data_IF_698364646555
#
_entry.id   IF_698364646555
#
_cell.length_a   1.000
_cell.length_b   1.000
_cell.length_c   1.000
_cell.angle_alpha   90.00
_cell.angle_beta   90.00
_cell.angle_gamma   90.00
#
_symmetry.space_group_name_H-M   'P 1'
#
loop_
_entity.id
_entity.type
_entity.pdbx_description
1 polymer ?
#
# COMPACT_ATOMS: atom_id res chain seq x y z
N UNK A 1 -29.74 30.30 21.91
CA UNK A 1 -29.02 30.02 21.02
C UNK A 1 -27.68 29.79 21.22
N UNK A 2 -27.18 28.61 21.71
CA UNK A 2 -25.30 28.10 22.37
C UNK A 2 -24.60 27.54 20.62
N UNK A 3 -24.13 28.66 20.39
CA UNK A 3 -23.11 28.73 19.49
C UNK A 3 -22.50 27.01 19.93
N UNK A 4 -22.51 26.71 19.37
CA UNK A 4 -21.20 25.04 19.42
C UNK A 4 -20.42 26.05 19.34
N UNK A 5 -18.62 25.60 19.40
CA UNK A 5 -17.73 26.09 19.87
C UNK A 5 -17.18 25.43 18.05
N UNK A 6 -16.47 26.42 17.35
CA UNK A 6 -15.82 25.86 16.17
C UNK A 6 -14.63 24.87 16.52
N UNK A 7 -15.49 23.63 16.31
CA UNK A 7 -14.26 22.41 16.72
C UNK A 7 -13.32 22.62 15.02
N UNK A 8 -12.32 22.89 14.90
CA UNK A 8 -11.26 22.53 13.92
C UNK A 8 -11.32 21.51 13.45
N UNK A 9 -12.25 20.74 12.65
CA UNK A 9 -11.84 19.15 12.21
C UNK A 9 -10.94 18.80 11.36
N UNK A 10 -10.10 18.92 12.01
CA UNK A 10 -8.87 18.60 11.10
C UNK A 10 -8.51 17.20 10.51
N UNK A 11 -9.25 16.69 9.20
CA UNK A 11 -8.97 15.72 8.88
C UNK A 11 -7.51 15.67 8.10
N UNK A 12 -7.29 14.28 8.93
CA UNK A 12 -5.53 14.29 8.11
C UNK A 12 -5.39 14.15 6.39
N UNK A 13 -4.33 14.71 6.46
CA UNK A 13 -3.82 14.98 4.92
C UNK A 13 -3.05 13.75 4.53
N UNK A 14 -3.75 12.99 3.48
CA UNK A 14 -2.99 11.97 2.83
C UNK A 14 -2.42 12.66 1.40
N UNK A 15 -1.35 12.52 1.25
CA UNK A 15 -0.35 12.20 -0.46
C UNK A 15 -0.34 10.84 -0.34
N UNK A 16 -0.47 10.87 -1.79
CA UNK A 16 0.31 9.15 -2.94
C UNK A 16 1.44 9.99 -3.80
N UNK A 17 2.02 9.60 -3.84
CA UNK A 17 3.65 9.65 -4.41
C UNK A 17 4.41 8.35 -5.11
N UNK A 18 3.47 8.65 -6.09
CA UNK A 18 4.11 7.56 -8.08
C UNK A 18 5.69 7.92 -8.11
N UNK A 19 6.60 7.26 -7.73
CA UNK A 19 7.67 6.81 -7.64
C UNK A 19 8.59 5.80 -8.87
N UNK A 20 9.02 6.58 -10.20
CA UNK A 20 9.23 6.01 -11.50
C UNK A 20 7.64 5.67 -12.57
N UNK A 21 7.89 5.09 -13.68
CA UNK A 21 7.49 4.88 -14.20
C UNK A 21 6.11 3.89 -13.61
N UNK A 22 6.53 2.49 -12.65
CA UNK A 22 5.27 2.37 -12.25
C UNK A 22 4.43 2.55 -11.93
N UNK A 23 5.01 3.45 -10.53
CA UNK A 23 4.69 4.04 -9.80
C UNK A 23 3.45 5.25 -10.41
N UNK A 24 4.46 6.10 -11.22
CA UNK A 24 2.83 6.95 -12.08
C UNK A 24 1.99 6.29 -12.93
N UNK A 25 2.25 4.78 -13.20
CA UNK A 25 1.09 4.24 -13.61
C UNK A 25 0.15 3.83 -12.79
N UNK A 26 0.40 3.42 -11.54
CA UNK A 26 -0.48 3.02 -10.52
C UNK A 26 -1.22 4.45 -10.28
N UNK A 27 -0.75 5.62 -9.97
CA UNK A 27 -1.15 6.87 -9.56
C UNK A 27 -2.51 7.06 -10.55
N UNK A 28 -1.65 6.70 -11.89
CA UNK A 28 -2.46 7.34 -12.86
C UNK A 28 -3.82 6.44 -12.75
N UNK A 29 -3.78 5.27 -12.59
CA UNK A 29 -4.83 4.46 -11.88
C UNK A 29 -5.98 4.52 -10.95
N UNK A 30 -4.94 4.97 -9.90
CA UNK A 30 -6.01 5.63 -8.85
C UNK A 30 -6.65 6.75 -8.85
N UNK A 31 -5.87 7.56 -9.64
CA UNK A 31 -6.88 8.87 -10.08
C UNK A 31 -8.27 8.68 -10.99
N UNK A 32 -7.42 7.29 -11.93
CA UNK A 32 -8.90 7.25 -13.17
C UNK A 32 -9.91 6.30 -12.39
N UNK A 33 -9.79 4.99 -11.28
CA UNK A 33 -11.03 5.14 -10.09
C UNK A 33 -11.51 5.55 -9.39
N UNK A 34 -11.02 7.21 -9.34
CA UNK A 34 -11.28 7.83 -8.45
C UNK A 34 -11.32 8.08 -7.25
N UNK A 35 -9.83 7.34 -6.35
CA UNK A 35 -9.66 7.27 -5.33
C UNK A 35 -9.93 8.96 -4.72
N UNK A 36 -10.72 8.74 -3.64
CA UNK A 36 -10.86 10.24 -2.54
C UNK A 36 -9.96 10.36 -1.75
N UNK A 37 -10.20 11.66 -1.09
CA UNK A 37 -9.39 12.33 0.23
C UNK A 37 -7.90 12.20 -0.05
N UNK A 38 -7.37 11.49 -0.92
CA UNK A 38 -5.84 11.78 -1.15
C UNK A 38 -4.94 12.93 -2.06
N UNK A 39 -4.10 13.50 -1.51
CA UNK A 39 -3.71 14.41 -3.19
C UNK A 39 -2.27 13.58 -3.75
N UNK A 40 -2.40 13.98 -5.05
CA UNK A 40 -1.30 12.73 -5.91
C UNK A 40 -0.42 13.57 -5.78
N UNK A 41 1.24 12.73 -6.39
CA UNK A 41 2.08 13.61 -6.80
C UNK A 41 2.89 12.00 -7.44
N UNK A 42 4.02 12.67 -8.67
CA UNK A 42 4.14 11.71 -9.10
C UNK A 42 5.96 12.36 -9.50
N UNK A 43 6.59 11.54 -9.16
CA UNK A 43 7.94 11.91 -9.29
C UNK A 43 8.74 10.74 -9.96
N UNK A 44 9.78 11.36 -11.51
CA UNK A 44 10.19 10.23 -12.24
C UNK A 44 11.09 11.35 -12.88
N UNK A 45 12.34 10.41 -12.98
CA UNK A 45 13.58 11.02 -13.66
C UNK A 45 13.03 10.98 -15.93
N UNK A 46 11.83 10.47 -15.72
CA UNK A 46 11.98 10.33 -17.34
C UNK A 46 11.01 11.56 -17.76
N UNK A 47 11.39 12.29 -18.60
CA UNK A 47 10.08 13.75 -18.52
C UNK A 47 9.06 13.41 -19.78
N UNK A 48 9.32 12.27 -20.11
CA UNK A 48 8.33 12.09 -21.37
C UNK A 48 7.35 11.04 -20.56
N UNK A 49 7.42 10.16 -19.50
CA UNK A 49 6.10 9.47 -18.74
C UNK A 49 5.56 10.22 -17.96
N UNK A 50 6.37 11.82 -17.40
CA UNK A 50 5.81 13.09 -16.33
C UNK A 50 4.37 13.73 -17.22
N UNK A 51 4.92 13.83 -18.50
CA UNK A 51 3.78 14.43 -19.85
C UNK A 51 2.49 14.03 -19.74
N UNK A 52 2.66 12.31 -19.50
CA UNK A 52 1.50 11.60 -19.51
C UNK A 52 0.89 11.47 -18.40
N UNK A 53 1.50 11.88 -17.30
CA UNK A 53 0.60 11.75 -16.14
C UNK A 53 -0.72 12.64 -15.98
N UNK A 54 -1.64 11.45 -15.44
CA UNK A 54 -2.87 12.39 -15.02
C UNK A 54 -2.97 13.41 -13.84
N UNK A 55 -2.04 13.21 -12.71
CA UNK A 55 -1.44 13.93 -11.81
C UNK A 55 -1.20 15.58 -11.83
N UNK A 56 -1.86 16.45 -10.83
CA UNK A 56 -1.42 17.78 -11.37
C UNK A 56 -0.05 18.08 -10.85
N UNK A 57 0.23 17.13 -9.46
CA UNK A 57 1.38 17.66 -8.96
C UNK A 57 2.38 16.09 -9.51
N UNK A 58 3.66 16.97 -10.23
CA UNK A 58 4.48 16.64 -10.98
C UNK A 58 6.54 17.26 -10.57
N UNK A 59 7.14 15.88 -9.97
CA UNK A 59 8.51 16.00 -9.87
C UNK A 59 9.11 15.80 -11.24
N UNK A 60 10.03 16.68 -11.77
CA UNK A 60 11.60 15.70 -12.85
C UNK A 60 12.79 15.39 -11.91
N UNK A 61 12.65 14.40 -11.79
CA UNK A 61 13.71 14.00 -10.67
C UNK A 61 15.09 13.89 -11.44
N UNK A 62 15.83 14.71 -10.84
CA UNK A 62 17.39 14.56 -11.29
C UNK A 62 17.58 15.14 -12.73
N UNK A 63 17.18 16.51 -12.95
CA UNK A 63 17.22 17.45 -14.12
C UNK A 63 18.68 17.26 -14.41
N UNK A 64 19.70 17.50 -13.41
CA UNK A 64 20.82 17.46 -14.13
C UNK A 64 21.84 16.33 -14.20
N UNK A 65 21.47 15.26 -13.54
CA UNK A 65 21.78 13.81 -13.47
C UNK A 65 21.41 12.96 -14.80
N UNK A 66 19.95 13.57 -15.08
CA UNK A 66 19.71 12.60 -16.04
C UNK A 66 18.98 13.26 -17.13
N UNK A 67 19.13 14.55 -17.59
CA UNK A 67 18.89 15.33 -18.52
C UNK A 67 17.22 14.60 -19.32
N UNK A 68 16.32 14.37 -18.18
CA UNK A 68 15.11 14.09 -18.37
C UNK A 68 15.41 12.71 -19.24
N UNK A 69 16.23 11.94 -19.87
CA UNK A 69 16.42 10.78 -20.19
C UNK A 69 15.96 9.47 -19.60
N UNK A 70 15.73 9.64 -17.97
CA UNK A 70 15.62 8.40 -17.10
C UNK A 70 17.11 7.78 -16.34
N UNK A 71 16.69 6.82 -15.44
CA UNK A 71 17.63 6.32 -14.64
C UNK A 71 18.69 5.10 -15.31
N UNK A 72 18.62 5.31 -17.09
CA UNK A 72 18.70 3.71 -17.10
C UNK A 72 18.72 2.38 -16.24
N UNK A 73 17.62 2.11 -15.56
CA UNK A 73 17.78 0.76 -15.07
C UNK A 73 18.77 0.75 -13.81
N UNK A 74 19.43 1.93 -13.26
CA UNK A 74 20.46 2.16 -12.22
C UNK A 74 20.32 2.58 -11.10
N UNK A 75 19.87 2.22 -9.88
CA UNK A 75 19.35 2.09 -8.67
C UNK A 75 20.06 3.54 -8.02
N UNK A 76 21.15 3.53 -8.25
CA UNK A 76 22.27 4.74 -7.89
C UNK A 76 22.28 6.44 -8.90
N UNK A 77 21.45 6.28 -9.86
CA UNK A 77 20.56 7.54 -10.72
C UNK A 77 19.78 7.61 -10.32
N UNK A 78 18.81 6.91 -9.53
CA UNK A 78 17.51 6.95 -9.08
C UNK A 78 17.58 7.95 -7.51
N UNK A 79 18.89 7.32 -6.82
CA UNK A 79 19.02 7.96 -5.71
C UNK A 79 19.62 9.35 -5.98
N UNK A 80 20.36 9.60 -6.55
CA UNK A 80 21.11 10.96 -6.95
C UNK A 80 20.10 11.75 -7.14
N UNK A 81 19.32 11.43 -8.23
CA UNK A 81 18.30 12.57 -8.48
C UNK A 81 17.25 12.84 -8.08
N UNK A 82 16.90 11.50 -6.56
CA UNK A 82 16.09 12.02 -5.64
C UNK A 82 16.62 12.77 -4.71
N UNK A 83 17.82 12.31 -4.48
CA UNK A 83 18.55 13.30 -3.77
C UNK A 83 18.77 15.04 -3.85
N UNK A 84 18.91 14.72 -5.28
CA UNK A 84 18.95 16.19 -6.19
C UNK A 84 17.96 17.09 -5.69
N UNK A 85 16.52 16.49 -6.36
CA UNK A 85 15.41 16.96 -5.99
C UNK A 85 14.17 17.15 -4.35
N UNK A 86 14.99 16.43 -3.31
CA UNK A 86 14.03 16.22 -2.17
C UNK A 86 13.47 17.73 -1.63
N UNK A 87 14.06 18.14 -1.53
CA UNK A 87 13.23 19.96 -1.47
C UNK A 87 12.24 20.26 -1.85
N UNK A 88 11.63 20.13 -3.17
CA UNK A 88 10.92 20.03 -4.34
C UNK A 88 9.93 19.29 -3.75
N UNK A 89 10.60 18.03 -3.28
CA UNK A 89 9.69 16.65 -2.92
C UNK A 89 9.27 16.97 -1.63
N UNK A 90 9.38 17.74 -0.54
CA UNK A 90 9.42 18.16 1.02
C UNK A 90 7.89 19.53 0.72
N UNK A 91 8.41 20.16 -0.27
CA UNK A 91 7.60 20.80 -0.59
C UNK A 91 6.21 20.61 -0.78
N UNK A 92 6.10 19.61 -1.73
CA UNK A 92 4.96 19.03 -1.86
C UNK A 92 4.10 18.23 -1.18
N UNK A 93 5.24 17.69 0.30
CA UNK A 93 4.86 16.93 1.31
C UNK A 93 4.69 17.77 2.44
N UNK A 94 4.85 19.15 2.14
CA UNK A 94 3.83 20.21 3.50
C UNK A 94 2.55 20.12 3.72
N UNK A 95 2.70 19.81 5.25
CA UNK A 95 1.75 19.37 5.89
C UNK A 95 1.20 17.95 5.56
N UNK A 96 1.55 17.00 4.96
CA UNK A 96 0.90 15.79 5.47
C UNK A 96 1.21 14.64 6.40
N UNK A 97 0.23 14.29 6.77
CA UNK A 97 0.00 13.74 8.15
C UNK A 97 0.76 12.05 7.82
N UNK A 98 0.12 11.81 6.69
CA UNK A 98 0.48 9.95 5.74
C UNK A 98 1.14 10.26 4.48
N UNK A 99 1.80 9.42 4.41
CA UNK A 99 2.43 8.86 2.43
C UNK A 99 2.19 7.95 2.09
N UNK A 100 1.96 7.84 1.08
CA UNK A 100 1.75 6.31 0.33
C UNK A 100 3.04 6.87 -0.78
N UNK A 101 3.79 6.01 -0.54
CA UNK A 101 5.07 5.27 -1.52
C UNK A 101 4.64 4.41 -2.82
N UNK A 102 4.53 4.36 -3.75
CA UNK A 102 4.00 3.60 -4.98
C UNK A 102 5.46 3.62 -5.75
N UNK A 103 5.97 2.41 -6.04
CA UNK A 103 6.69 1.92 -7.02
C UNK A 103 6.91 0.40 -7.70
N UNK A 104 7.51 0.47 -8.36
CA UNK A 104 7.89 -0.89 -9.27
C UNK A 104 9.13 -1.01 -9.08
N UNK A 105 9.59 -2.01 -8.54
CA UNK A 105 11.40 -2.46 -7.83
C UNK A 105 11.59 -3.24 -8.97
N UNK A 106 13.18 -2.88 -9.22
CA UNK A 106 13.87 -3.87 -10.10
C UNK A 106 14.21 -2.58 -11.39
N UNK A 107 13.46 -1.28 -11.05
CA UNK A 107 14.37 -0.13 -12.49
C UNK A 107 15.07 0.44 -11.31
N UNK A 108 15.32 1.69 -12.33
CA UNK A 108 16.46 2.82 -11.71
C UNK A 108 15.72 3.45 -10.90
N UNK A 109 14.90 4.35 -11.04
CA UNK A 109 14.16 5.43 -10.46
C UNK A 109 13.37 4.88 -9.63
N UNK A 110 12.33 4.39 -9.70
CA UNK A 110 11.45 3.46 -8.52
C UNK A 110 12.44 3.16 -7.91
N UNK A 111 13.01 2.17 -7.76
CA UNK A 111 14.22 1.27 -6.66
C UNK A 111 15.21 2.34 -5.99
N UNK A 112 15.52 3.35 -6.75
CA UNK A 112 16.66 4.05 -6.37
C UNK A 112 16.61 5.36 -5.32
N UNK A 113 14.97 6.18 -5.82
CA UNK A 113 14.76 6.83 -5.64
C UNK A 113 13.19 6.71 -4.28
N UNK A 114 12.59 5.60 -4.70
CA UNK A 114 11.88 5.49 -3.84
C UNK A 114 12.40 5.36 -1.99
N UNK A 115 13.19 4.42 -1.67
CA UNK A 115 14.24 4.48 -0.47
C UNK A 115 14.46 6.06 0.34
N UNK A 116 14.73 6.82 -0.73
CA UNK A 116 15.09 8.31 -0.51
C UNK A 116 14.02 9.19 -0.18
N UNK A 117 12.97 9.21 -0.68
CA UNK A 117 11.65 10.13 -0.42
C UNK A 117 11.18 9.42 0.75
N UNK A 118 10.95 8.35 0.94
CA UNK A 118 10.27 7.29 2.34
C UNK A 118 11.38 8.10 3.73
N UNK A 119 12.31 8.37 3.73
CA UNK A 119 13.27 8.48 4.66
C UNK A 119 13.00 9.83 4.93
N UNK A 120 13.15 10.97 3.97
CA UNK A 120 12.95 12.17 4.08
C UNK A 120 11.35 12.57 4.62
N UNK A 121 10.72 11.79 4.47
CA UNK A 121 9.00 11.90 4.49
C UNK A 121 8.85 11.25 5.97
N UNK A 122 9.89 10.09 6.44
CA UNK A 122 9.88 9.74 8.15
C UNK A 122 10.23 10.35 8.84
N UNK A 123 11.69 11.31 8.37
CA UNK A 123 12.45 11.84 8.89
C UNK A 123 11.55 13.27 9.56
N UNK A 124 11.18 13.89 8.65
CA UNK A 124 10.28 14.91 9.08
C UNK A 124 8.77 14.66 9.84
N UNK A 125 8.38 13.33 10.08
CA UNK A 125 7.31 13.06 11.05
C UNK A 125 6.25 12.11 10.01
N UNK A 126 6.32 12.39 8.96
CA UNK A 126 5.09 11.58 8.41
C UNK A 126 4.64 10.13 8.39
N UNK A 127 3.72 9.45 9.01
CA UNK A 127 3.93 8.56 8.37
C UNK A 127 3.31 8.02 7.33
N UNK A 128 4.89 7.22 7.41
CA UNK A 128 5.21 6.59 5.52
C UNK A 128 5.24 5.56 5.28
N UNK A 129 4.07 5.08 4.26
CA UNK A 129 3.55 3.55 4.17
C UNK A 129 4.29 3.37 2.87
N UNK A 130 5.35 2.38 2.11
CA UNK A 130 5.42 2.22 0.84
C UNK A 130 4.35 1.34 0.32
N UNK A 131 4.17 0.76 -0.87
CA UNK A 131 3.43 -0.06 -1.42
C UNK A 131 4.14 -0.14 -2.62
N UNK A 132 4.55 -1.55 -2.77
CA UNK A 132 6.19 -1.51 -3.85
C UNK A 132 5.35 -2.97 -4.54
N UNK A 133 5.82 -3.01 -5.75
CA UNK A 133 5.65 -4.33 -6.73
C UNK A 133 7.49 -5.16 -6.75
N UNK A 134 7.11 -5.78 -6.89
CA UNK A 134 8.23 -6.81 -7.19
C UNK A 134 8.12 -7.47 -8.66
N UNK A 135 8.91 -7.44 -9.22
CA UNK A 135 8.97 -7.96 -11.10
C UNK A 135 9.02 -8.92 -10.97
N UNK A 136 8.17 -9.68 -12.25
CA UNK A 136 7.85 -11.42 -12.70
C UNK A 136 9.40 -11.73 -13.00
N UNK A 137 9.40 -12.78 -12.65
CA UNK A 137 10.16 -13.73 -13.21
C UNK A 137 10.83 -13.75 -14.19
N UNK A 138 10.43 -13.85 -15.10
CA UNK A 138 10.44 -13.57 -16.77
C UNK A 138 11.34 -12.25 -16.86
N UNK A 139 10.88 -10.93 -16.14
CA UNK A 139 11.41 -10.03 -16.40
C UNK A 139 13.33 -10.05 -15.86
N UNK A 140 14.08 -11.48 -15.76
CA UNK A 140 14.85 -11.50 -15.42
C UNK A 140 15.77 -11.31 -14.21
N UNK A 141 16.58 -12.08 -13.68
CA UNK A 141 17.59 -11.90 -12.49
C UNK A 141 17.71 -10.66 -11.94
N UNK A 142 18.60 -9.62 -12.88
CA UNK A 142 19.28 -8.81 -13.08
C UNK A 142 18.42 -7.76 -12.07
N UNK A 143 17.08 -8.09 -12.77
CA UNK A 143 15.68 -6.76 -11.67
C UNK A 143 15.38 -7.28 -10.77
N UNK A 144 15.31 -8.68 -10.66
CA UNK A 144 15.07 -9.19 -9.20
C UNK A 144 15.69 -8.93 -8.17
N UNK A 145 17.27 -8.93 -8.28
CA UNK A 145 18.19 -8.80 -7.28
C UNK A 145 18.10 -6.92 -7.09
N UNK A 146 17.92 -6.22 -7.96
CA UNK A 146 17.79 -4.80 -7.74
C UNK A 146 16.20 -4.30 -6.59
N UNK A 147 15.67 -4.86 -6.94
CA UNK A 147 14.28 -4.92 -6.37
C UNK A 147 14.91 -5.66 -5.02
N UNK A 148 15.02 -7.03 -4.50
CA UNK A 148 15.07 -7.43 -3.08
C UNK A 148 16.32 -6.02 -2.16
N UNK A 149 16.78 -5.79 -3.33
CA UNK A 149 18.29 -4.71 -2.46
C UNK A 149 17.57 -3.15 -2.49
N UNK A 150 16.80 -2.95 -3.44
CA UNK A 150 16.15 -1.57 -3.18
C UNK A 150 14.68 -1.99 -2.24
N UNK A 151 13.81 -2.90 -1.81
CA UNK A 151 13.28 -3.27 -0.78
C UNK A 151 13.56 -3.06 0.78
N UNK A 152 15.03 -3.66 0.58
CA UNK A 152 15.68 -3.87 1.98
C UNK A 152 15.81 -2.60 2.66
N UNK A 153 16.70 -1.24 1.55
CA UNK A 153 16.79 0.07 2.10
C UNK A 153 15.15 0.73 2.24
N UNK A 154 14.25 0.34 1.29
CA UNK A 154 13.08 0.94 1.75
C UNK A 154 12.26 0.40 3.30
N UNK A 155 12.59 -0.75 3.41
CA UNK A 155 12.56 -0.88 4.62
C UNK A 155 12.79 -0.58 6.08
N UNK A 156 13.82 -0.06 5.80
CA UNK A 156 15.00 0.78 6.48
C UNK A 156 14.54 2.41 6.64
N UNK A 157 13.66 2.57 5.66
CA UNK A 157 13.43 4.17 5.07
C UNK A 157 11.86 4.64 5.70
N UNK A 158 10.87 3.11 5.50
CA UNK A 158 9.60 3.81 5.63
C UNK A 158 9.33 3.13 7.48
N UNK A 159 7.99 3.32 7.78
CA UNK A 159 7.46 2.61 9.07
C UNK A 159 7.00 1.39 8.40
N UNK A 160 6.23 1.12 7.30
CA UNK A 160 5.88 0.11 6.83
C UNK A 160 6.01 0.01 5.35
N UNK A 161 6.25 -1.88 4.80
CA UNK A 161 6.91 -1.56 3.35
C UNK A 161 5.28 -2.68 3.11
N UNK A 162 4.62 -2.59 1.98
CA UNK A 162 4.01 -3.52 1.44
C UNK A 162 4.70 -4.08 0.42
N UNK A 163 4.35 -5.09 0.31
CA UNK A 163 5.58 -5.76 -1.23
C UNK A 163 4.50 -6.70 -2.02
N UNK A 164 4.56 -6.10 -3.13
CA UNK A 164 3.40 -7.44 -4.43
C UNK A 164 4.19 -8.17 -4.87
N UNK A 165 4.32 -9.08 -4.46
CA UNK A 165 4.81 -9.85 -5.48
C UNK A 165 4.18 -10.20 -6.86
N UNK A 166 4.31 -9.50 -7.92
CA UNK A 166 3.87 -9.86 -8.81
C UNK A 166 4.01 -10.89 -9.72
N UNK A 167 4.63 -11.86 -9.21
CA UNK A 167 4.62 -13.64 -9.46
C UNK A 167 3.31 -13.95 -9.07
N UNK A 168 2.64 -13.70 -8.03
CA UNK A 168 1.32 -14.45 -7.42
C UNK A 168 0.60 -14.11 -8.25
N UNK A 169 0.30 -12.87 -9.17
CA UNK A 169 -0.81 -12.04 -9.82
C UNK A 169 -1.08 -13.65 -10.87
N UNK A 170 -0.01 -14.12 -11.43
CA UNK A 170 -0.05 -15.65 -11.92
C UNK A 170 -1.21 -16.54 -11.45
N UNK A 171 -1.60 -16.58 -9.77
CA UNK A 171 -2.13 -17.32 -9.52
C UNK A 171 -3.49 -17.16 -9.34
N UNK A 172 -3.67 -16.27 -9.66
CA UNK A 172 -5.07 -15.06 -9.90
C UNK A 172 -5.44 -15.00 -11.52
N UNK A 173 -4.44 -15.26 -12.36
CA UNK A 173 -4.57 -14.87 -13.36
C UNK A 173 -4.74 -16.34 -14.52
N UNK A 174 -5.96 -16.36 -15.53
CA UNK A 174 -6.25 -17.59 -16.24
C UNK A 174 -4.97 -17.49 -18.04
N UNK A 175 -4.87 -18.46 -18.42
CA UNK A 175 -4.38 -18.70 -19.65
C UNK A 175 -4.06 -17.75 -20.27
N UNK A 176 -5.15 -16.82 -20.74
CA UNK A 176 -5.75 -15.82 -21.80
C UNK A 176 -5.40 -14.48 -21.06
N UNK A 177 -5.26 -14.51 -20.47
CA UNK A 177 -4.52 -13.26 -19.30
C UNK A 177 -3.34 -12.73 -20.28
N UNK A 178 -3.52 -11.33 -20.71
CA UNK A 178 -2.60 -10.80 -21.42
C UNK A 178 -1.54 -9.94 -20.56
N UNK A 179 -0.16 -9.51 -21.28
CA UNK A 179 0.78 -8.92 -20.29
C UNK A 179 -0.07 -7.54 -19.84
N UNK A 180 -0.96 -6.95 -20.90
CA UNK A 180 -1.43 -5.75 -20.50
C UNK A 180 -2.53 -5.82 -19.12
N UNK A 181 -3.00 -7.10 -19.49
CA UNK A 181 -3.56 -7.05 -18.46
C UNK A 181 -3.51 -7.53 -17.20
N UNK A 182 -2.53 -8.27 -16.87
CA UNK A 182 -1.17 -8.62 -15.74
C UNK A 182 -0.85 -7.76 -14.83
N UNK A 183 -0.14 -6.20 -16.13
CA UNK A 183 0.11 -4.93 -15.19
C UNK A 183 -1.27 -4.21 -14.71
N UNK A 184 -2.37 -4.33 -15.60
CA UNK A 184 -3.45 -4.05 -15.07
C UNK A 184 -4.07 -4.43 -13.54
N UNK A 185 -3.77 -5.64 -13.20
CA UNK A 185 -4.19 -6.17 -12.46
C UNK A 185 -3.10 -5.88 -11.12
N UNK A 186 -1.89 -5.51 -11.02
CA UNK A 186 -0.92 -5.10 -10.60
C UNK A 186 -1.27 -3.91 -9.73
N UNK A 187 -1.59 -3.02 -10.70
CA UNK A 187 -2.09 -1.69 -10.72
C UNK A 187 -3.48 -1.72 -9.52
N UNK A 188 -4.37 -2.57 -9.62
CA UNK A 188 -5.36 -3.03 -8.64
C UNK A 188 -5.10 -3.23 -7.64
N UNK A 189 -4.15 -4.19 -7.62
CA UNK A 189 -3.53 -4.59 -6.02
C UNK A 189 -2.84 -3.23 -5.19
N UNK A 190 -2.18 -2.19 -6.16
CA UNK A 190 -1.46 -0.91 -5.65
C UNK A 190 -2.80 -0.23 -5.17
N UNK A 191 -3.46 -0.35 -6.08
CA UNK A 191 -5.04 0.70 -5.59
C UNK A 191 -5.57 0.30 -4.26
N UNK A 192 -5.65 -1.18 -4.23
CA UNK A 192 -6.77 -1.86 -2.97
C UNK A 192 -5.63 -1.73 -2.08
N UNK A 193 -4.14 -1.68 -2.13
CA UNK A 193 -3.46 -1.16 -0.85
C UNK A 193 -3.21 0.08 -0.45
N UNK A 194 -3.53 1.17 -1.20
CA UNK A 194 -3.75 2.58 -0.64
C UNK A 194 -5.45 2.60 -0.19
N UNK A 195 -6.46 1.67 -1.02
CA UNK A 195 -7.75 2.36 -1.12
C UNK A 195 -7.73 2.00 0.35
N UNK A 196 -7.85 0.84 0.46
CA UNK A 196 -8.27 0.15 1.69
C UNK A 196 -7.78 0.72 3.24
N UNK A 197 -6.92 1.19 3.32
CA UNK A 197 -6.76 2.32 4.45
C UNK A 197 -6.85 3.82 4.40
N UNK A 198 -6.65 4.32 3.54
CA UNK A 198 -6.99 5.41 2.99
C UNK A 198 -8.91 5.85 3.40
N UNK A 199 -9.75 4.64 2.79
CA UNK A 199 -10.98 4.52 2.96
C UNK A 199 -11.80 4.90 4.57
N UNK A 200 -10.79 3.98 5.20
CA UNK A 200 -10.88 4.00 6.49
C UNK A 200 -10.62 5.24 7.39
N UNK A 201 -9.79 6.15 6.90
CA UNK A 201 -9.61 7.45 7.62
C UNK A 201 -10.70 8.58 7.39
N UNK A 202 -10.49 8.41 5.63
CA UNK A 202 -11.02 9.18 5.05
C UNK A 202 -12.92 9.68 4.78
N UNK A 203 -13.31 7.76 5.02
CA UNK A 203 -14.76 7.64 4.75
C UNK A 203 -15.68 7.59 6.23
N UNK A 204 -16.86 8.35 5.90
CA UNK A 204 -17.51 7.82 7.46
C UNK A 204 -18.21 6.25 7.10
N UNK A 205 -18.02 5.50 8.19
CA UNK A 205 -18.25 4.01 8.40
C UNK A 205 -19.05 3.82 9.53
N UNK A 206 -19.54 2.26 9.79
CA UNK A 206 -20.23 1.96 10.44
C UNK A 206 -19.23 2.19 11.95
N UNK A 207 -18.26 1.72 11.80
CA UNK A 207 -16.73 1.84 12.66
C UNK A 207 -15.86 2.78 12.00
N UNK A 208 -15.83 4.18 12.57
CA UNK A 208 -14.70 5.14 11.81
C UNK A 208 -13.49 4.65 12.95
N UNK A 209 -12.59 4.29 12.28
CA UNK A 209 -11.51 4.69 12.87
C UNK A 209 -10.64 5.95 13.05
N UNK A 210 -9.61 6.28 14.03
CA UNK A 210 -9.04 7.73 13.98
C UNK A 210 -7.79 7.19 12.96
N UNK A 211 -6.97 8.65 13.23
CA UNK A 211 -5.61 8.49 12.52
C UNK A 211 -4.72 7.87 13.45
N UNK A 212 -4.75 7.96 14.75
CA UNK A 212 -3.82 7.67 15.82
C UNK A 212 -3.66 5.92 16.02
N UNK A 213 -4.83 5.27 15.69
CA UNK A 213 -5.25 3.98 15.41
C UNK A 213 -4.14 3.42 14.39
N UNK A 214 -4.54 3.91 13.56
CA UNK A 214 -3.96 3.37 11.92
C UNK A 214 -2.31 3.51 12.36
N UNK A 215 -1.71 4.99 12.92
CA UNK A 215 -0.91 5.39 13.30
C UNK A 215 -0.02 4.48 14.15
N UNK A 216 -0.79 3.98 15.35
CA UNK A 216 -0.06 3.20 16.39
C UNK A 216 0.34 1.66 16.09
N UNK A 217 -0.68 1.11 14.84
CA UNK A 217 -0.58 -0.43 14.26
C UNK A 217 0.58 -0.16 13.09
N UNK A 218 0.76 0.77 12.30
CA UNK A 218 1.51 0.91 10.79
C UNK A 218 2.89 1.51 11.08
N UNK A 219 3.13 2.27 12.28
CA UNK A 219 4.22 2.86 12.74
C UNK A 219 5.77 1.46 13.09
N UNK A 220 6.98 2.06 12.33
CA UNK A 220 7.84 1.61 12.66
C UNK A 220 7.62 -0.51 12.65
N UNK A 221 6.68 -0.84 11.77
CA UNK A 221 6.32 -1.84 11.71
C UNK A 221 6.91 -3.11 10.80
N UNK A 222 8.02 -1.81 9.60
CA UNK A 222 8.52 -2.96 8.57
C UNK A 222 8.01 -3.36 7.84
N UNK A 223 7.63 -4.68 7.87
CA UNK A 223 7.16 -5.69 6.43
C UNK A 223 5.82 -5.59 7.14
N UNK A 224 4.95 -5.89 5.59
CA UNK A 224 3.77 -5.87 5.56
C UNK A 224 3.11 -6.71 4.26
N UNK A 225 1.99 -7.29 4.33
CA UNK A 225 1.28 -7.88 3.21
C UNK A 225 -0.20 -7.88 3.39
N UNK A 226 -0.99 -7.81 2.51
CA UNK A 226 -2.15 -7.70 2.20
C UNK A 226 -3.38 -8.57 1.49
N UNK A 227 -4.13 -8.90 1.79
CA UNK A 227 -4.91 -9.71 1.25
C UNK A 227 -6.45 -9.26 0.80
N UNK A 228 -7.17 -9.62 0.04
CA UNK A 228 -8.44 -9.03 -0.21
C UNK A 228 -9.52 -10.39 -0.60
N UNK A 229 -10.51 -9.93 0.37
CA UNK A 229 -12.05 -11.31 -0.40
C UNK A 229 -13.07 -10.55 -0.46
N UNK A 230 -13.92 -10.71 -1.87
CA UNK A 230 -15.41 -10.30 -2.20
C UNK A 230 -16.11 -11.65 -2.18
N UNK A 231 -16.94 -11.27 -1.82
CA UNK A 231 -18.51 -12.05 -1.81
C UNK A 231 -19.88 -11.24 -1.79
N UNK A 232 -20.89 -11.94 -2.32
CA UNK A 232 -21.98 -11.77 -2.50
C UNK A 232 -23.02 -13.09 -2.22
N UNK A 233 -24.45 -12.62 -1.91
CA UNK A 233 -25.28 -14.10 -1.20
C UNK A 233 -24.80 -14.55 0.16
N UNK A 234 -25.90 -15.57 0.29
CA UNK A 234 -26.04 -16.24 1.78
C UNK A 234 -24.31 -16.44 2.28
N UNK A 235 -23.97 -15.97 3.67
CA UNK A 235 -22.80 -16.58 4.16
C UNK A 235 -21.78 -15.56 3.74
N UNK A 236 -21.90 -14.51 2.94
CA UNK A 236 -20.92 -13.32 2.09
C UNK A 236 -20.08 -12.52 2.96
N UNK A 237 -20.11 -12.60 4.39
CA UNK A 237 -18.82 -12.19 5.51
C UNK A 237 -17.71 -13.18 5.67
N UNK A 238 -18.13 -14.45 5.95
CA UNK A 238 -16.97 -15.17 6.13
C UNK A 238 -16.42 -15.68 5.16
N UNK A 239 -17.58 -15.82 3.81
CA UNK A 239 -16.79 -16.48 2.40
C UNK A 239 -15.61 -15.14 1.98
N UNK A 240 -15.87 -13.73 2.21
CA UNK A 240 -15.27 -12.47 2.06
C UNK A 240 -14.13 -12.82 3.11
N UNK A 241 -14.57 -13.32 4.35
CA UNK A 241 -12.81 -13.22 5.62
C UNK A 241 -12.01 -14.12 4.60
N UNK A 242 -12.70 -15.46 4.53
CA UNK A 242 -11.94 -16.58 4.16
C UNK A 242 -11.31 -16.07 2.56
N UNK A 243 -11.72 -15.61 1.64
CA UNK A 243 -10.94 -14.97 0.43
C UNK A 243 -9.99 -14.54 0.84
N UNK A 244 -10.16 -13.18 1.40
CA UNK A 244 -9.15 -12.23 2.42
C UNK A 244 -8.25 -13.18 2.93
N UNK A 245 -7.75 -13.80 3.83
CA UNK A 245 -6.88 -15.02 4.55
C UNK A 245 -6.26 -15.69 3.50
N UNK A 246 -6.92 -16.70 2.66
CA UNK A 246 -6.71 -17.38 1.57
C UNK A 246 -5.56 -16.94 0.50
N UNK A 247 -6.12 -15.31 0.27
CA UNK A 247 -5.85 -14.72 -0.76
C UNK A 247 -4.37 -14.73 -1.10
N UNK A 248 -3.82 -15.30 -2.65
CA UNK A 248 -2.46 -15.81 -2.74
C UNK A 248 -1.32 -14.71 -2.47
N UNK A 249 -1.78 -13.19 -2.57
CA UNK A 249 -0.87 -12.07 -1.72
C UNK A 249 -0.25 -11.97 -0.47
N UNK A 250 -0.96 -12.55 0.39
CA UNK A 250 -0.96 -13.23 1.70
C UNK A 250 -0.25 -14.40 1.75
N UNK A 251 0.94 -14.98 2.71
CA UNK A 251 1.74 -15.84 2.86
C UNK A 251 0.59 -16.41 4.37
N UNK A 252 0.25 -17.72 4.33
CA UNK A 252 -0.15 -18.47 5.12
C UNK A 252 0.62 -18.41 6.77
N UNK A 253 1.62 -18.61 6.54
CA UNK A 253 3.03 -18.61 7.66
C UNK A 253 3.67 -16.97 7.77
N UNK A 254 2.40 -16.04 7.29
CA UNK A 254 3.00 -14.98 7.87
C UNK A 254 1.96 -14.01 8.63
N UNK A 255 0.50 -14.82 8.59
CA UNK A 255 -0.90 -14.12 9.45
C UNK A 255 -0.51 -14.46 11.44
N UNK A 256 0.04 -15.56 11.45
CA UNK A 256 0.47 -16.14 12.22
C UNK A 256 1.46 -15.23 13.12
N UNK A 257 2.56 -14.29 12.53
CA UNK A 257 3.69 -14.41 12.84
C UNK A 257 3.02 -12.66 12.91
N UNK A 258 2.28 -11.95 12.87
CA UNK A 258 2.19 -10.53 11.89
C UNK A 258 1.92 -9.82 14.04
N UNK A 259 2.72 -8.64 14.07
CA UNK A 259 2.18 -8.04 15.61
C UNK A 259 0.97 -7.26 15.15
N UNK A 260 0.50 -6.46 14.13
CA UNK A 260 -0.83 -5.39 14.19
C UNK A 260 -1.02 -6.15 12.57
N UNK A 261 -2.52 -5.87 13.12
CA UNK A 261 -3.47 -6.37 12.01
C UNK A 261 -4.62 -5.36 12.02
N UNK A 262 -4.49 -4.86 10.35
CA UNK A 262 -5.46 -3.58 9.89
C UNK A 262 -6.42 -4.78 8.85
N UNK A 263 -7.71 -4.28 9.29
CA UNK A 263 -9.13 -4.81 9.09
C UNK A 263 -9.85 -4.25 8.33
N UNK A 264 -10.16 -4.04 7.02
CA UNK A 264 -11.10 -3.19 6.47
C UNK A 264 -12.17 -3.62 6.23
N UNK A 265 -13.65 -3.60 6.35
CA UNK A 265 -14.54 -4.25 6.24
C UNK A 265 -15.95 -3.33 5.20
N UNK A 266 -15.88 -3.27 3.70
CA UNK A 266 -16.69 -2.85 2.93
C UNK A 266 -17.69 -3.29 2.79
N UNK A 267 -18.81 -2.46 2.71
CA UNK A 267 -20.39 -3.23 2.08
C UNK A 267 -21.16 -1.87 2.13
N UNK A 268 -22.47 -2.69 1.48
CA UNK A 268 -23.50 -1.92 1.03
C UNK A 268 -24.14 -1.49 2.29
N UNK A 269 -25.18 -0.61 2.43
CA UNK A 269 -26.35 -0.23 3.25
C UNK A 269 -27.18 -1.46 4.06
N UNK A 270 -26.73 -2.36 2.98
CA UNK A 270 -27.64 -4.16 3.89
C UNK A 270 -26.48 -4.82 4.45
N UNK A 271 -26.18 -3.72 4.81
CA UNK A 271 -24.58 -4.54 5.69
C UNK A 271 -25.04 -4.71 6.97
N UNK A 272 -25.13 -5.58 7.63
CA UNK A 272 -25.38 -6.22 9.68
C UNK A 272 -24.30 -6.29 9.87
N UNK A 273 -24.69 -5.55 11.42
CA UNK A 273 -23.59 -6.15 12.55
C UNK A 273 -23.40 -7.37 12.28
N UNK A 274 -23.96 -8.55 12.89
CA UNK A 274 -23.74 -9.96 12.36
C UNK A 274 -22.85 -10.03 11.43
N UNK A 275 -23.11 -9.25 10.30
CA UNK A 275 -22.11 -9.86 9.30
C UNK A 275 -20.79 -9.19 9.92
N UNK A 276 -20.77 -7.82 10.28
CA UNK A 276 -19.68 -7.30 10.26
C UNK A 276 -18.67 -8.04 11.41
N UNK A 277 -19.92 -8.69 12.82
CA UNK A 277 -18.71 -9.76 13.58
C UNK A 277 -18.24 -10.90 13.27
N UNK A 278 -19.22 -11.69 11.97
CA UNK A 278 -18.43 -12.98 11.52
C UNK A 278 -17.54 -12.98 11.03
N UNK A 279 -17.57 -11.55 10.50
CA UNK A 279 -15.81 -11.45 9.49
C UNK A 279 -14.98 -11.34 10.18
N UNK A 280 -14.94 -10.44 11.50
CA UNK A 280 -14.23 -10.36 12.05
C UNK A 280 -13.51 -11.37 13.15
N UNK A 281 -14.39 -11.77 13.41
CA UNK A 281 -14.16 -13.15 14.29
C UNK A 281 -13.40 -13.93 13.32
N UNK A 282 -13.91 -14.17 12.47
CA UNK A 282 -13.45 -15.40 11.87
C UNK A 282 -11.24 -15.26 11.31
N UNK A 283 -11.65 -13.94 10.74
CA UNK A 283 -10.34 -13.39 11.10
C UNK A 283 -9.28 -13.39 11.95
N UNK A 284 -9.99 -13.24 13.17
CA UNK A 284 -9.36 -13.20 14.86
C UNK A 284 -8.75 -14.90 15.26
N UNK A 285 -9.68 -15.55 14.74
CA UNK A 285 -9.00 -17.09 14.92
C UNK A 285 -7.58 -17.73 14.33
N UNK A 286 -6.81 -16.72 13.45
CA UNK A 286 -5.99 -16.54 12.18
C UNK A 286 -4.84 -16.32 12.99
N UNK A 287 -4.89 -15.38 13.72
CA UNK A 287 -3.84 -14.45 13.95
C UNK A 287 -3.79 -14.60 15.31
N UNK A 288 -2.17 -14.32 16.06
CA UNK A 288 -2.35 -14.05 17.36
C UNK A 288 -2.71 -14.40 18.47
N UNK A 289 -3.30 -14.17 19.67
CA UNK A 289 -3.95 -13.77 20.46
C UNK A 289 -3.49 -12.76 21.22
N UNK A 290 -1.95 -12.00 20.93
CA UNK A 290 -1.35 -10.84 21.46
C UNK A 290 -1.25 -9.77 19.85
N UNK A 291 -1.61 -10.25 18.93
CA UNK A 291 -1.72 -9.34 17.82
C UNK A 291 -2.77 -8.35 18.12
N UNK A 292 -2.18 -6.70 17.90
CA UNK A 292 -3.04 -5.73 18.05
C UNK A 292 -3.94 -5.41 16.35
N UNK A 293 -5.21 -5.72 17.08
CA UNK A 293 -6.52 -5.62 15.71
C UNK A 293 -7.33 -4.98 15.65
N UNK A 294 -7.13 -3.77 14.90
CA UNK A 294 -8.11 -2.97 14.17
C UNK A 294 -8.89 -3.13 13.36
N UNK A 295 -10.34 -2.91 13.61
CA UNK A 295 -11.28 -3.55 12.60
C UNK A 295 -11.91 -2.12 12.11
N UNK A 296 -12.08 -2.03 11.02
CA UNK A 296 -13.02 -0.73 10.37
C UNK A 296 -14.10 -1.19 9.78
N UNK A 297 -15.34 -0.43 9.67
CA UNK A 297 -16.38 -1.09 8.68
C UNK A 297 -16.91 0.27 7.81
N UNK A 298 -16.71 0.40 6.71
CA UNK A 298 -17.69 1.39 5.76
C UNK A 298 -18.69 1.18 5.03
N UNK A 299 -19.19 2.18 4.53
CA UNK A 299 -20.56 1.78 3.53
C UNK A 299 -19.73 2.61 2.20
N UNK A 300 -19.99 1.13 1.29
CA UNK A 300 -19.81 1.78 -0.05
C UNK A 300 -21.03 1.07 -0.71
N UNK A 301 -22.21 2.15 -1.46
CA UNK A 301 -23.15 2.11 -2.24
C UNK A 301 -22.77 1.16 -3.69
N UNK A 302 -21.84 1.34 -3.86
CA UNK A 302 -20.91 0.25 -5.06
C UNK A 302 -20.75 -1.06 -4.76
N UNK A 303 -21.06 -1.68 -3.37
CA UNK A 303 -21.08 -2.79 -3.16
C UNK A 303 -22.40 -3.13 -2.42
N UNK A 304 -23.50 -2.68 -2.76
CA UNK A 304 -24.63 -3.25 -2.02
C UNK A 304 -24.66 -4.25 -3.41
N UNK A 305 -25.42 -5.34 -2.11
CA UNK A 305 -25.31 -7.08 -2.28
C UNK A 305 -24.46 -7.87 -1.70
N UNK A 306 -23.16 -6.89 -2.20
CA UNK A 306 -21.52 -7.42 -1.48
C UNK A 306 -21.02 -6.91 -0.38
N UNK A 307 -20.18 -7.85 -0.25
CA UNK A 307 -19.37 -7.65 1.39
C UNK A 307 -18.02 -7.71 0.81
N UNK A 308 -17.31 -7.24 1.17
CA UNK A 308 -15.73 -7.04 0.72
C UNK A 308 -14.63 -6.75 2.04
N UNK A 309 -13.79 -7.40 2.00
CA UNK A 309 -13.16 -7.99 3.44
C UNK A 309 -11.65 -7.61 2.88
N UNK A 310 -10.59 -6.63 3.22
CA UNK A 310 -9.43 -6.27 3.12
C UNK A 310 -8.47 -6.17 4.40
N UNK A 311 -7.55 -6.90 4.54
CA UNK A 311 -6.44 -7.51 5.46
C UNK A 311 -4.74 -6.82 5.20
N UNK A 312 -4.73 -6.24 6.21
CA UNK A 312 -3.18 -5.33 6.10
C UNK A 312 -2.50 -6.23 7.50
N UNK A 313 -1.50 -7.08 6.87
CA UNK A 313 -0.72 -7.56 8.37
C UNK A 313 0.71 -7.13 8.46
N UNK A 314 0.51 -6.85 9.82
CA UNK A 314 1.90 -5.42 10.04
C UNK A 314 2.91 -6.73 10.57
N UNK A 315 4.13 -5.92 10.90
CA UNK A 315 4.72 -6.37 11.94
C UNK A 315 5.79 -8.00 11.59
N UNK A 316 5.65 -8.45 10.56
CA UNK A 316 6.13 -9.73 9.94
C UNK A 316 7.45 -9.97 9.81
N UNK A 317 7.80 -11.10 10.48
CA UNK A 317 9.23 -11.10 11.04
C UNK A 317 9.37 -11.88 9.54
N UNK A 318 11.43 -11.88 9.62
CA UNK A 318 11.40 -13.05 8.39
C UNK A 318 11.18 -14.01 8.00
N UNK A 319 11.11 -14.89 7.21
CA UNK A 319 10.92 -16.65 7.59
C UNK A 319 12.79 -16.94 7.78
N UNK A 320 13.45 -16.64 7.86
CA UNK A 320 14.72 -17.16 8.27
C UNK A 320 14.54 -16.57 9.99
N UNK A 321 13.82 -15.96 10.26
CA UNK A 321 13.87 -15.73 11.80
C UNK A 321 12.75 -16.83 12.84
N UNK A 322 12.34 -17.30 11.75
CA UNK A 322 11.20 -18.04 12.01
C UNK A 322 11.34 -19.80 12.41
N UNK A 323 12.49 -19.77 11.51
CA UNK A 323 13.14 -21.06 11.62
C UNK A 323 14.25 -21.49 13.17
N UNK A 324 14.53 -20.19 13.11
CA UNK A 324 15.54 -20.16 14.07
C UNK A 324 14.74 -19.86 15.37
N UNK A 325 13.81 -18.92 15.34
CA UNK A 325 12.57 -18.96 16.55
C UNK A 325 12.44 -20.15 17.05
N UNK A 326 12.07 -21.23 16.26
CA UNK A 326 11.63 -22.50 16.26
C UNK A 326 12.63 -23.16 17.09
N UNK A 327 13.65 -23.33 16.14
CA UNK A 327 14.88 -23.79 16.97
C UNK A 327 15.58 -23.34 18.64
N UNK A 328 15.08 -22.39 19.04
CA UNK A 328 15.71 -21.92 19.76
C UNK A 328 13.97 -21.95 21.29
N UNK A 329 13.00 -22.80 20.81
CA UNK A 329 12.20 -23.11 21.69
C UNK A 329 11.87 -24.59 21.77
N UNK A 330 12.51 -25.33 20.80
CA UNK A 330 12.42 -26.91 20.78
C UNK A 330 14.42 -27.28 21.52
#
# INVERSE_FOLDING_TARGET
MTVKPEILEMRPKITVVGVGGAGGNAVNNMIAEGLQGVEFVVANTDAQALTMSKSSRLIQLGAHVTEGLGAGSLPQVGSAAAEESIDEIMDHLAGTHMCFITAGMGGGTGTGAAPVIARAARDAGILTVAVVTKPFVFEGKRRTQAAEEGIERLRESADTVIVIPNQNLFRVADARTTFADAFAMADRVLYAGVGCITDLIVKEGLINLDFADVKSVMRDMGRAMMGTGEASGEGRARIAAEAAIANPLLDEASMSGARGLLVSICGGLDMTLFEVDEAATRIREEVDADADIIVGAIFDQALAGKFRVSVVATGLRKSADIAQFEQRIA
#
